data_IF_348539061525
#
_entry.id   IF_348539061525
#
_cell.length_a   1.000
_cell.length_b   1.000
_cell.length_c   1.000
_cell.angle_alpha   90.00
_cell.angle_beta   90.00
_cell.angle_gamma   90.00
#
_symmetry.space_group_name_H-M   'P 1'
#
loop_
_entity.id
_entity.type
_entity.pdbx_description
1 polymer ?
#
# COMPACT_ATOMS: atom_id res chain seq x y z
N UNK A 1 -45.18 -34.32 -14.61
CA UNK A 1 -45.30 -33.82 -15.87
C UNK A 1 -46.29 -32.65 -15.88
N UNK A 2 -46.04 -31.09 -16.12
CA UNK A 2 -45.06 -30.80 -17.26
C UNK A 2 -45.14 -29.11 -17.31
N UNK A 3 -44.77 -28.04 -18.10
CA UNK A 3 -43.17 -27.92 -18.24
C UNK A 3 -43.10 -26.59 -17.96
N UNK A 4 -41.34 -26.59 -18.03
CA UNK A 4 -40.79 -24.78 -17.66
C UNK A 4 -41.67 -24.23 -19.34
N UNK A 5 -41.23 -22.81 -19.64
CA UNK A 5 -40.00 -22.29 -19.90
C UNK A 5 -39.91 -20.58 -19.46
N UNK A 6 -39.10 -19.68 -19.45
CA UNK A 6 -37.52 -19.71 -19.94
C UNK A 6 -37.02 -18.45 -19.73
N UNK A 7 -35.12 -18.54 -19.43
CA UNK A 7 -34.37 -17.09 -19.22
C UNK A 7 -34.38 -16.41 -20.29
N UNK A 8 -35.09 -15.31 -20.04
CA UNK A 8 -34.43 -13.65 -20.40
C UNK A 8 -33.29 -12.97 -20.12
N UNK A 9 -32.31 -12.83 -21.34
CA UNK A 9 -31.09 -12.74 -20.84
C UNK A 9 -31.19 -11.28 -21.01
N UNK A 10 -30.46 -9.92 -20.09
CA UNK A 10 -30.35 -8.78 -20.61
C UNK A 10 -29.21 -8.74 -21.33
N UNK A 11 -29.43 -8.03 -22.17
CA UNK A 11 -28.41 -8.50 -23.48
C UNK A 11 -27.74 -7.12 -24.17
N UNK A 12 -28.56 -5.98 -23.47
CA UNK A 12 -27.74 -4.39 -23.56
C UNK A 12 -28.18 -3.40 -22.76
N UNK A 13 -27.21 -2.62 -22.17
CA UNK A 13 -27.66 -0.96 -21.41
C UNK A 13 -27.02 -0.18 -22.21
N UNK A 14 -28.03 0.37 -22.84
CA UNK A 14 -27.32 1.82 -23.64
C UNK A 14 -26.81 2.95 -22.08
N UNK A 15 -25.55 3.48 -22.94
CA UNK A 15 -25.32 4.53 -21.98
C UNK A 15 -25.27 5.90 -23.08
N UNK A 16 -26.12 7.04 -22.21
CA UNK A 16 -26.57 8.13 -22.46
C UNK A 16 -25.55 9.17 -22.28
N UNK A 17 -24.31 9.55 -22.72
CA UNK A 17 -23.57 10.24 -22.22
C UNK A 17 -24.08 11.79 -22.29
N UNK A 18 -23.60 12.64 -21.11
CA UNK A 18 -24.36 14.04 -20.81
C UNK A 18 -24.12 14.78 -21.98
N UNK A 19 -25.26 15.66 -21.87
CA UNK A 19 -25.42 16.90 -23.14
C UNK A 19 -24.63 17.84 -23.35
N UNK A 20 -24.01 18.20 -23.88
CA UNK A 20 -22.62 19.04 -24.05
C UNK A 20 -23.58 20.26 -25.16
N UNK A 21 -23.94 21.38 -24.19
CA UNK A 21 -24.74 22.59 -24.77
C UNK A 21 -23.54 23.32 -25.33
N UNK A 22 -23.50 24.10 -26.67
CA UNK A 22 -22.38 25.68 -26.70
C UNK A 22 -23.32 26.52 -27.01
N UNK A 23 -22.76 27.92 -26.59
CA UNK A 23 -23.34 28.82 -26.71
C UNK A 23 -22.97 29.61 -27.98
N UNK A 24 -23.88 29.78 -29.03
CA UNK A 24 -22.95 30.97 -29.95
C UNK A 24 -22.48 32.63 -30.24
N UNK A 25 -21.71 32.83 -30.79
CA UNK A 25 -21.28 34.66 -30.21
C UNK A 25 -22.02 35.55 -30.22
N UNK A 26 -23.78 34.95 -30.98
CA UNK A 26 -24.94 35.64 -30.96
C UNK A 26 -25.48 35.56 -29.41
N UNK A 27 -25.40 34.58 -28.51
CA UNK A 27 -25.79 34.05 -26.85
C UNK A 27 -26.71 33.39 -27.06
N UNK A 28 -26.94 32.49 -28.63
CA UNK A 28 -27.83 32.06 -28.51
C UNK A 28 -27.50 30.18 -28.14
N UNK A 29 -28.68 29.42 -27.09
CA UNK A 29 -28.36 28.78 -26.54
C UNK A 29 -28.80 27.18 -27.41
N UNK A 30 -28.53 26.57 -27.97
CA UNK A 30 -29.17 25.70 -28.60
C UNK A 30 -28.88 24.02 -27.93
N UNK A 31 -29.58 23.37 -27.75
CA UNK A 31 -29.93 21.88 -26.78
C UNK A 31 -30.25 21.24 -28.22
N UNK A 32 -29.19 20.28 -28.38
CA UNK A 32 -29.35 19.38 -29.06
C UNK A 32 -30.22 17.39 -28.39
N UNK A 33 -31.35 17.78 -28.91
CA UNK A 33 -32.19 16.68 -28.44
C UNK A 33 -32.36 15.55 -29.80
N UNK A 34 -32.17 14.45 -29.82
CA UNK A 34 -32.52 13.73 -31.11
C UNK A 34 -33.59 13.71 -31.13
N UNK A 35 -35.06 13.64 -32.15
CA UNK A 35 -36.34 13.44 -32.25
C UNK A 35 -37.03 11.97 -32.30
N UNK A 36 -37.21 11.82 -31.18
CA UNK A 36 -38.22 10.79 -30.97
C UNK A 36 -38.75 10.09 -29.54
N UNK A 37 -38.69 11.13 -28.62
CA UNK A 37 -39.21 11.01 -27.15
C UNK A 37 -40.26 11.68 -27.05
N UNK A 38 -41.38 11.11 -27.10
CA UNK A 38 -42.75 11.99 -26.41
C UNK A 38 -42.68 11.75 -24.76
N UNK A 39 -43.26 12.72 -24.10
CA UNK A 39 -43.40 12.56 -22.90
C UNK A 39 -45.16 12.25 -22.65
N UNK A 40 -45.39 10.89 -21.68
CA UNK A 40 -46.67 10.50 -21.08
C UNK A 40 -46.21 10.19 -19.56
N UNK A 41 -46.90 10.80 -18.74
CA UNK A 41 -46.81 10.46 -17.59
C UNK A 41 -45.70 10.90 -16.39
N UNK A 42 -45.55 11.93 -15.97
CA UNK A 42 -44.88 12.47 -15.02
C UNK A 42 -44.53 12.38 -13.73
N UNK A 43 -45.53 10.35 -13.23
CA UNK A 43 -45.52 10.89 -12.12
C UNK A 43 -44.46 9.23 -11.02
N UNK A 44 -43.94 8.79 -12.75
CA UNK A 44 -43.71 7.20 -12.21
C UNK A 44 -42.22 7.06 -12.73
N UNK A 45 -40.79 8.37 -12.62
CA UNK A 45 -39.46 7.81 -12.29
C UNK A 45 -39.23 8.58 -10.89
N UNK A 46 -38.30 7.59 -10.19
CA UNK A 46 -36.97 6.91 -9.99
C UNK A 46 -36.31 7.03 -9.29
N UNK A 47 -36.07 7.98 -8.83
CA UNK A 47 -35.42 8.90 -7.87
C UNK A 47 -36.02 9.37 -6.36
N UNK A 48 -36.42 9.03 -6.25
CA UNK A 48 -37.15 8.99 -4.52
C UNK A 48 -36.99 7.47 -4.06
N UNK A 49 -36.92 6.47 -4.64
CA UNK A 49 -36.61 5.41 -3.99
C UNK A 49 -35.14 4.77 -3.65
N UNK A 50 -34.27 5.53 -4.42
CA UNK A 50 -32.83 5.76 -4.31
C UNK A 50 -32.42 5.86 -2.63
N UNK A 51 -32.94 6.93 -1.96
CA UNK A 51 -32.57 7.46 -0.76
C UNK A 51 -33.05 6.40 0.15
N UNK A 52 -33.53 5.36 0.47
CA UNK A 52 -32.57 4.37 1.14
C UNK A 52 -31.39 3.97 1.34
N UNK A 53 -30.16 4.37 0.72
CA UNK A 53 -28.86 3.60 1.13
C UNK A 53 -29.38 2.88 2.33
N UNK A 54 -29.31 1.87 3.03
CA UNK A 54 -29.35 1.07 4.17
C UNK A 54 -29.09 1.97 5.54
N UNK A 55 -29.39 1.79 5.95
CA UNK A 55 -29.56 2.78 7.57
C UNK A 55 -28.52 1.89 7.83
N UNK A 56 -28.01 0.80 7.59
CA UNK A 56 -26.52 -0.39 8.16
C UNK A 56 -25.65 0.51 7.45
N UNK A 57 -25.95 0.66 6.40
CA UNK A 57 -24.28 1.51 5.67
C UNK A 57 -23.96 2.88 6.10
N UNK A 58 -25.05 3.50 6.09
CA UNK A 58 -24.41 5.22 6.59
C UNK A 58 -23.95 4.66 7.98
N UNK A 59 -24.93 3.64 9.36
CA UNK A 59 -24.41 3.69 10.20
C UNK A 59 -22.78 2.63 10.34
N UNK A 60 -23.03 1.85 9.32
CA UNK A 60 -21.30 1.44 8.83
C UNK A 60 -20.73 2.19 8.64
N UNK A 61 -20.86 3.67 8.26
CA UNK A 61 -19.75 4.81 7.79
C UNK A 61 -19.25 5.65 8.93
N UNK A 62 -20.86 5.41 9.77
CA UNK A 62 -20.52 6.24 11.35
C UNK A 62 -19.28 5.16 12.06
N UNK A 63 -18.99 4.03 11.68
CA UNK A 63 -18.39 3.19 12.25
C UNK A 63 -16.72 2.52 12.24
N UNK A 64 -16.40 3.59 10.57
CA UNK A 64 -14.90 3.61 10.70
C UNK A 64 -14.12 3.68 11.05
N UNK A 65 -12.88 3.80 11.09
CA UNK A 65 -11.93 4.48 11.90
C UNK A 65 -11.76 5.85 11.44
N UNK A 66 -11.10 6.98 11.96
CA UNK A 66 -10.64 8.12 11.31
C UNK A 66 -9.64 8.82 11.76
N UNK A 67 -8.70 9.46 11.16
CA UNK A 67 -7.47 10.33 11.67
C UNK A 67 -7.43 11.89 11.25
N UNK A 68 -7.83 12.23 12.07
CA UNK A 68 -7.61 14.04 11.78
C UNK A 68 -6.83 14.86 12.02
N UNK A 69 -6.03 15.56 12.03
CA UNK A 69 -4.84 16.19 12.06
C UNK A 69 -5.45 17.96 12.80
N UNK A 70 -4.42 18.52 13.42
CA UNK A 70 -5.35 19.90 14.19
C UNK A 70 -5.18 20.98 13.08
N UNK A 71 -6.48 21.92 13.62
CA UNK A 71 -6.85 22.98 13.22
C UNK A 71 -7.25 22.79 11.48
N UNK A 72 -8.43 23.55 11.33
CA UNK A 72 -9.10 23.75 10.23
C UNK A 72 -8.23 24.69 8.99
N UNK A 73 -7.02 24.03 7.80
CA UNK A 73 -6.11 24.09 7.25
C UNK A 73 -6.58 23.40 5.53
N UNK A 74 -5.58 24.10 4.73
CA UNK A 74 -5.78 23.10 3.50
C UNK A 74 -5.34 22.22 3.56
N UNK A 75 -3.80 21.92 4.40
CA UNK A 75 -3.24 20.58 4.81
C UNK A 75 -4.40 19.62 5.17
N UNK A 76 -5.39 20.06 6.36
CA UNK A 76 -6.14 18.64 7.05
C UNK A 76 -7.00 18.55 6.66
N UNK A 77 -7.91 19.48 5.48
CA UNK A 77 -8.61 18.86 4.64
C UNK A 77 -8.49 18.37 3.48
N UNK A 78 -7.33 18.33 2.85
CA UNK A 78 -6.62 17.29 2.07
C UNK A 78 -6.50 16.24 2.50
N UNK A 79 -5.94 16.38 3.66
CA UNK A 79 -5.60 15.18 4.46
C UNK A 79 -6.91 13.87 5.00
N UNK A 80 -8.12 14.64 5.26
CA UNK A 80 -9.24 13.93 5.55
C UNK A 80 -9.48 13.59 4.30
N UNK A 81 -9.50 13.92 3.12
CA UNK A 81 -9.94 13.65 1.82
C UNK A 81 -9.17 12.39 1.16
N UNK A 82 -7.96 12.54 1.59
CA UNK A 82 -7.33 11.32 1.32
C UNK A 82 -7.55 10.33 1.91
N UNK A 83 -7.57 10.43 3.40
CA UNK A 83 -8.44 9.39 4.19
C UNK A 83 -9.85 8.94 3.61
N UNK A 84 -10.70 9.51 3.06
CA UNK A 84 -11.60 9.44 3.15
C UNK A 84 -12.04 8.50 1.69
N UNK A 85 -11.17 8.91 0.57
CA UNK A 85 -10.98 8.38 -0.44
C UNK A 85 -10.00 7.11 -0.38
N UNK A 86 -9.15 7.21 0.02
CA UNK A 86 -8.17 5.88 0.41
C UNK A 86 -9.13 4.45 1.62
N UNK A 87 -9.72 5.25 2.27
CA UNK A 87 -10.67 4.35 3.27
C UNK A 87 -11.82 3.70 2.55
N UNK A 88 -12.68 4.42 1.13
CA UNK A 88 -13.46 4.29 0.17
C UNK A 88 -12.77 3.39 -0.82
N UNK A 89 -11.15 3.03 -1.03
CA UNK A 89 -11.11 2.22 -2.26
C UNK A 89 -11.99 0.69 -2.22
N UNK A 90 -11.77 0.69 -4.15
CA UNK A 90 -12.81 -0.01 -4.06
C UNK A 90 -13.46 -1.49 -3.61
N UNK A 91 -14.04 -1.84 -2.26
CA UNK A 91 -14.44 -2.77 -1.96
C UNK A 91 -15.86 -2.55 -2.20
N UNK A 92 -16.98 -1.95 -2.88
CA UNK A 92 -18.06 -2.28 -3.19
C UNK A 92 -18.29 -3.27 -3.39
N UNK A 93 -19.75 -4.19 -2.82
CA UNK A 93 -20.73 -5.64 -3.32
C UNK A 93 -19.86 -6.02 -4.48
N UNK A 94 -20.27 -5.16 -5.57
CA UNK A 94 -19.97 -5.76 -6.70
C UNK A 94 -18.56 -5.76 -7.24
N UNK A 95 -17.50 -5.26 -6.65
CA UNK A 95 -15.79 -5.11 -6.65
C UNK A 95 -15.14 -5.25 -5.68
N UNK A 96 -15.28 -6.51 -4.65
CA UNK A 96 -14.54 -7.00 -3.40
C UNK A 96 -12.83 -6.61 -3.54
N UNK A 97 -12.46 -6.63 -2.99
CA UNK A 97 -10.58 -6.43 -2.91
C UNK A 97 -10.16 -8.05 -3.25
N UNK A 98 -10.75 -8.99 -2.49
CA UNK A 98 -10.10 -10.48 -2.03
C UNK A 98 -10.48 -11.00 -3.31
N UNK A 99 -11.44 -10.76 -4.56
CA UNK A 99 -11.95 -11.33 -5.81
C UNK A 99 -10.92 -10.49 -6.94
N UNK A 100 -10.60 -9.54 -6.74
CA UNK A 100 -10.14 -8.87 -7.99
C UNK A 100 -8.73 -8.27 -7.92
N UNK A 101 -8.54 -7.88 -6.21
CA UNK A 101 -7.44 -7.22 -5.74
C UNK A 101 -8.07 -5.64 -5.96
N UNK A 102 -6.64 -4.80 -5.95
CA UNK A 102 -6.35 -3.29 -5.96
C UNK A 102 -5.31 -2.99 -6.92
N UNK A 103 -5.59 -2.31 -7.75
CA UNK A 103 -4.43 -1.39 -8.53
C UNK A 103 -4.06 -0.01 -8.02
N UNK A 104 -2.66 0.39 -8.35
CA UNK A 104 -2.57 1.67 -8.01
C UNK A 104 -3.40 2.87 -8.05
N UNK A 105 -4.32 2.82 -9.06
CA UNK A 105 -5.10 3.66 -9.13
C UNK A 105 -6.98 3.46 -8.76
N UNK A 106 -6.98 2.13 -8.18
CA UNK A 106 -8.61 1.49 -7.88
C UNK A 106 -8.93 1.56 -9.27
N UNK A 107 -9.88 1.81 -9.21
CA UNK A 107 -10.92 1.86 -10.56
C UNK A 107 -10.79 3.55 -11.41
N UNK A 108 -10.35 4.31 -10.98
CA UNK A 108 -10.48 5.71 -11.34
C UNK A 108 -9.51 5.65 -12.63
N UNK A 109 -8.65 4.65 -13.33
CA UNK A 109 -7.86 4.39 -14.52
C UNK A 109 -7.97 2.85 -15.21
N UNK A 110 -7.52 3.27 -16.43
CA UNK A 110 -7.20 2.24 -17.49
C UNK A 110 -5.71 1.35 -17.10
N UNK A 111 -4.87 2.30 -17.05
CA UNK A 111 -3.75 2.05 -16.70
C UNK A 111 -3.19 0.95 -15.91
N UNK A 112 -2.04 0.45 -15.84
CA UNK A 112 -1.83 -0.69 -15.67
C UNK A 112 -2.88 -2.12 -15.34
N UNK A 113 -4.21 -1.90 -16.24
CA UNK A 113 -5.52 -2.46 -16.31
C UNK A 113 -5.98 -3.05 -14.78
N UNK A 114 -5.60 -1.83 -14.06
CA UNK A 114 -6.42 -2.48 -12.47
C UNK A 114 -5.44 -3.27 -11.82
N UNK A 115 -4.44 -4.06 -12.51
CA UNK A 115 -3.78 -5.29 -12.08
C UNK A 115 -2.93 -4.65 -10.56
N UNK A 116 -3.15 -5.45 -9.73
CA UNK A 116 -2.55 -5.74 -8.28
C UNK A 116 -1.11 -5.79 -8.48
N UNK A 117 -0.40 -4.38 -7.67
CA UNK A 117 1.18 -4.93 -7.54
C UNK A 117 1.66 -4.80 -6.32
N UNK A 118 2.96 -4.96 -5.45
CA UNK A 118 3.55 -5.18 -4.33
C UNK A 118 3.10 -3.35 -3.75
N UNK A 119 2.70 -2.38 -4.24
CA UNK A 119 1.72 -1.17 -3.97
C UNK A 119 0.72 -1.57 -3.16
N UNK A 120 -0.06 -2.89 -2.85
CA UNK A 120 -1.03 -3.15 -2.21
C UNK A 120 -0.53 -3.60 -0.79
N UNK A 121 0.34 -4.41 -0.95
CA UNK A 121 0.70 -4.93 0.36
C UNK A 121 2.26 -3.99 0.74
N UNK A 122 2.70 -3.06 0.51
CA UNK A 122 3.35 -2.21 1.17
C UNK A 122 3.26 -0.88 1.59
N UNK A 123 2.10 0.16 0.47
CA UNK A 123 1.52 1.16 1.34
C UNK A 123 0.26 1.25 1.27
N UNK A 124 -0.97 0.06 0.73
CA UNK A 124 -2.12 0.61 0.97
C UNK A 124 -2.74 -0.28 2.09
N UNK A 125 -1.85 -2.00 2.42
CA UNK A 125 -2.13 -2.65 3.34
C UNK A 125 -1.88 -1.84 4.67
N UNK A 126 -0.92 -1.22 4.77
CA UNK A 126 -0.20 -0.80 6.28
C UNK A 126 -1.38 0.24 6.71
N UNK A 127 -1.79 1.69 6.00
CA UNK A 127 -3.05 2.29 5.70
C UNK A 127 -4.27 1.57 6.07
N UNK A 128 -4.62 0.62 5.50
CA UNK A 128 -6.08 -0.08 5.49
C UNK A 128 -6.05 -0.90 7.08
N UNK A 129 -4.68 -0.93 7.72
CA UNK A 129 -5.24 -1.36 9.24
C UNK A 129 -5.32 -0.31 9.99
N UNK A 130 -5.50 0.78 10.32
CA UNK A 130 -5.74 1.55 10.85
C UNK A 130 -7.12 2.72 10.72
N UNK A 131 -7.62 2.60 8.78
CA UNK A 131 -8.50 3.35 8.44
C UNK A 131 -9.48 2.46 7.74
N UNK A 132 -9.16 1.23 7.31
CA UNK A 132 -10.23 0.27 7.13
C UNK A 132 -9.96 -1.42 7.10
N UNK A 133 -10.58 -1.79 8.28
CA UNK A 133 -9.81 -3.03 8.57
C UNK A 133 -9.97 -4.25 7.75
N UNK A 134 -11.44 -3.73 7.21
CA UNK A 134 -12.01 -5.29 6.20
C UNK A 134 -11.35 -4.99 4.77
N UNK A 135 -10.64 -3.42 4.42
CA UNK A 135 -10.25 -3.65 3.29
C UNK A 135 -8.86 -4.70 3.55
N UNK A 136 -8.03 -4.28 4.49
CA UNK A 136 -7.12 -5.05 5.23
C UNK A 136 -7.23 -6.27 4.67
N UNK A 137 -8.02 -6.80 5.52
CA UNK A 137 -8.67 -8.34 5.41
C UNK A 137 -8.79 -9.01 3.89
N UNK A 138 -9.82 -8.36 3.04
CA UNK A 138 -9.77 -8.41 1.92
C UNK A 138 -8.28 -8.45 1.03
N UNK A 139 -7.47 -7.69 1.34
CA UNK A 139 -6.08 -7.43 0.34
C UNK A 139 -5.39 -8.63 0.95
N UNK A 140 -5.28 -8.84 1.83
CA UNK A 140 -4.58 -10.84 2.55
C UNK A 140 -5.43 -11.49 1.97
N UNK A 141 -6.59 -11.62 2.02
CA UNK A 141 -7.69 -12.87 1.46
C UNK A 141 -7.00 -13.04 0.08
N UNK A 142 -7.17 -11.99 -0.72
CA UNK A 142 -6.92 -11.87 -1.72
C UNK A 142 -5.75 -12.59 -2.22
N UNK A 143 -4.57 -12.50 -1.65
CA UNK A 143 -3.31 -13.34 -1.52
C UNK A 143 -3.16 -14.55 -0.98
N UNK A 144 -4.03 -14.67 -0.37
CA UNK A 144 -3.78 -16.02 0.30
C UNK A 144 -4.72 -17.60 -0.80
N UNK A 145 -5.66 -16.52 -1.59
CA UNK A 145 -6.58 -17.40 -2.51
C UNK A 145 -5.47 -17.40 -3.58
N UNK A 146 -4.84 -16.98 -3.89
CA UNK A 146 -3.38 -17.14 -4.90
C UNK A 146 -2.82 -17.90 -4.72
N UNK A 147 -2.29 -17.81 -3.80
CA UNK A 147 -1.06 -18.98 -3.29
C UNK A 147 -0.71 -20.65 -3.95
N UNK A 148 -2.48 -20.82 -4.44
CA UNK A 148 -2.34 -21.91 -5.35
C UNK A 148 -1.86 -21.84 -6.46
N UNK A 149 -2.06 -20.76 -7.14
CA UNK A 149 -1.56 -20.58 -7.93
C UNK A 149 0.07 -19.34 -7.67
N UNK A 150 0.39 -18.79 -7.55
CA UNK A 150 1.98 -18.29 -6.85
C UNK A 150 2.87 -19.75 -7.10
N UNK A 151 2.30 -20.79 -5.89
CA UNK A 151 3.24 -22.25 -6.25
C UNK A 151 3.33 -22.67 -7.39
N UNK A 152 2.11 -22.53 -8.67
CA UNK A 152 2.41 -22.84 -9.95
C UNK A 152 3.08 -22.55 -10.77
N UNK A 153 3.04 -20.95 -10.77
CA UNK A 153 4.10 -20.22 -11.25
C UNK A 153 5.68 -20.62 -10.41
N UNK A 154 6.01 -20.94 -9.55
CA UNK A 154 7.23 -21.19 -9.41
C UNK A 154 7.46 -22.13 -10.32
N UNK A 155 6.68 -22.97 -9.96
CA UNK A 155 7.04 -25.12 -10.44
C UNK A 155 7.23 -24.17 -12.48
N UNK A 156 6.40 -23.66 -12.70
CA UNK A 156 6.61 -23.17 -14.21
C UNK A 156 8.43 -22.19 -14.32
N UNK A 157 8.49 -21.61 -13.24
CA UNK A 157 10.08 -21.00 -13.31
C UNK A 157 11.08 -21.51 -13.48
N UNK A 158 10.96 -23.17 -12.12
CA UNK A 158 11.97 -23.81 -11.76
C UNK A 158 12.11 -24.96 -13.01
N UNK A 159 11.28 -25.44 -13.41
CA UNK A 159 11.25 -26.21 -14.75
C UNK A 159 12.22 -25.10 -15.82
N UNK A 160 12.43 -23.82 -15.90
CA UNK A 160 13.69 -23.37 -16.48
C UNK A 160 14.52 -23.09 -16.35
N UNK A 161 15.49 -24.17 -15.31
CA UNK A 161 15.90 -23.90 -14.57
C UNK A 161 17.03 -24.99 -15.21
N UNK A 162 16.88 -26.15 -15.25
CA UNK A 162 17.18 -27.46 -15.94
C UNK A 162 17.97 -27.65 -14.19
N UNK A 163 17.61 -27.52 -13.08
CA UNK A 163 18.02 -28.11 -11.85
C UNK A 163 17.05 -29.14 -11.32
N UNK A 164 17.73 -29.92 -10.60
CA UNK A 164 16.66 -30.79 -9.67
C UNK A 164 16.17 -29.78 -8.33
N UNK A 165 14.75 -29.36 -8.33
CA UNK A 165 14.36 -28.35 -7.22
C UNK A 165 12.99 -29.70 -6.23
N UNK A 166 13.22 -29.16 -5.30
CA UNK A 166 11.99 -29.63 -4.18
C UNK A 166 10.56 -28.55 -4.64
N UNK A 167 9.59 -29.62 -4.76
CA UNK A 167 8.11 -29.15 -5.04
C UNK A 167 7.64 -28.37 -3.69
N UNK A 168 7.96 -27.09 -3.69
CA UNK A 168 7.38 -25.95 -2.67
C UNK A 168 7.68 -24.72 -2.72
N UNK A 169 8.28 -24.15 -3.38
CA UNK A 169 8.07 -22.72 -3.32
C UNK A 169 7.01 -21.72 -4.03
N UNK A 170 6.83 -20.58 -3.84
CA UNK A 170 5.92 -19.47 -4.39
C UNK A 170 6.67 -18.97 -4.82
N UNK A 171 5.72 -18.12 -6.06
CA UNK A 171 6.19 -16.79 -6.44
C UNK A 171 4.67 -16.05 -7.12
N UNK A 172 4.82 -15.13 -6.71
CA UNK A 172 4.10 -13.94 -6.46
C UNK A 172 4.18 -13.51 -8.24
N UNK A 173 3.81 -13.01 -8.76
CA UNK A 173 3.75 -12.75 -9.90
C UNK A 173 3.96 -10.69 -10.01
N UNK A 174 4.52 -9.75 -10.18
CA UNK A 174 4.53 -8.38 -10.63
C UNK A 174 3.54 -8.14 -10.64
N UNK A 175 2.78 -8.32 -11.53
CA UNK A 175 1.42 -7.87 -12.19
C UNK A 175 0.31 -8.77 -11.67
N UNK A 176 -0.39 -8.64 -10.75
CA UNK A 176 -1.59 -10.04 -10.51
C UNK A 176 -2.92 -9.37 -10.67
N UNK A 177 -3.43 -10.36 -11.33
CA UNK A 177 -4.76 -9.82 -12.08
C UNK A 177 -6.02 -10.82 -11.40
N UNK A 178 -6.89 -11.27 -11.54
CA UNK A 178 -8.07 -12.45 -10.96
C UNK A 178 -7.36 -13.76 -10.83
N UNK A 179 -6.56 -14.07 -11.82
CA UNK A 179 -6.41 -15.19 -12.41
C UNK A 179 -4.99 -15.37 -10.79
N UNK A 180 -4.32 -15.09 -10.77
CA UNK A 180 -2.83 -14.79 -9.92
C UNK A 180 -1.75 -15.14 -10.56
N UNK A 181 -1.96 -15.54 -12.09
CA UNK A 181 -0.91 -15.41 -13.10
C UNK A 181 -0.40 -13.94 -13.54
N UNK A 182 1.28 -14.53 -13.92
CA UNK A 182 1.93 -12.95 -14.26
C UNK A 182 1.35 -12.24 -15.11
N UNK A 183 0.79 -11.55 -15.47
CA UNK A 183 -0.31 -10.68 -16.70
C UNK A 183 0.94 -9.37 -17.13
N UNK A 184 1.94 -9.15 -16.37
CA UNK A 184 2.55 -7.77 -16.47
C UNK A 184 3.37 -7.87 -18.61
N UNK A 185 3.17 -7.46 -19.21
CA UNK A 185 3.64 -7.23 -20.68
C UNK A 185 5.12 -6.54 -20.90
N UNK A 186 5.69 -6.32 -19.68
CA UNK A 186 6.98 -5.37 -19.60
C UNK A 186 8.26 -6.49 -19.02
N UNK A 187 9.63 -6.28 -19.23
CA UNK A 187 10.30 -7.30 -19.06
C UNK A 187 10.43 -7.05 -17.45
N UNK A 188 10.12 -7.81 -16.16
CA UNK A 188 9.62 -7.33 -14.72
C UNK A 188 10.00 -8.51 -14.36
N UNK A 189 10.68 -9.94 -14.62
CA UNK A 189 11.08 -11.12 -14.40
C UNK A 189 12.24 -11.22 -13.49
N UNK A 190 13.08 -9.59 -13.32
CA UNK A 190 13.98 -9.58 -12.37
C UNK A 190 13.48 -8.80 -11.07
N UNK A 191 12.21 -8.16 -11.20
CA UNK A 191 11.58 -7.33 -9.91
C UNK A 191 10.92 -8.31 -9.12
N UNK A 192 12.11 -8.78 -8.37
CA UNK A 192 11.44 -10.25 -7.25
C UNK A 192 11.83 -9.90 -6.28
N UNK A 193 11.41 -8.79 -5.48
CA UNK A 193 10.79 -8.24 -3.80
C UNK A 193 9.61 -8.34 -3.83
N UNK A 194 8.29 -8.63 -4.96
CA UNK A 194 6.89 -8.90 -5.07
C UNK A 194 6.65 -9.93 -3.96
N UNK A 195 7.29 -11.17 -4.14
CA UNK A 195 6.91 -12.22 -3.24
C UNK A 195 7.16 -11.85 -2.01
N UNK A 196 8.61 -11.69 -1.22
CA UNK A 196 8.87 -10.95 -0.29
C UNK A 196 7.79 -10.09 0.42
N UNK A 197 7.25 -8.82 -0.47
CA UNK A 197 6.18 -7.71 -0.14
C UNK A 197 5.16 -8.46 0.54
N UNK A 198 4.37 -9.37 -0.01
CA UNK A 198 3.72 -10.08 -0.33
C UNK A 198 3.30 -10.72 1.47
N UNK A 199 4.74 -11.86 1.57
CA UNK A 199 4.48 -11.97 2.96
C UNK A 199 4.67 -10.88 4.29
N UNK A 200 5.12 -9.94 3.47
CA UNK A 200 5.15 -8.68 4.61
C UNK A 200 3.94 -8.36 5.36
N UNK A 201 3.36 -7.55 3.72
CA UNK A 201 1.70 -7.23 4.08
C UNK A 201 1.16 -8.20 4.46
N UNK A 202 0.94 -9.37 4.24
CA UNK A 202 0.11 -10.72 4.98
C UNK A 202 0.22 -10.86 6.58
N UNK A 203 1.85 -10.43 6.97
CA UNK A 203 2.44 -10.42 8.16
C UNK A 203 1.28 -9.40 8.99
N UNK A 204 1.70 -8.37 8.18
CA UNK A 204 1.09 -7.18 9.49
C UNK A 204 -0.67 -7.02 9.23
N UNK A 205 -1.04 -7.84 8.57
CA UNK A 205 -2.49 -8.05 8.75
C UNK A 205 -2.97 -9.87 9.54
N UNK A 206 -1.72 -10.40 9.84
CA UNK A 206 -1.58 -11.84 10.68
C UNK A 206 -1.38 -10.99 12.35
N UNK A 207 -0.56 -10.04 12.42
CA UNK A 207 -0.30 -9.12 13.70
C UNK A 207 -1.93 -8.65 14.16
N UNK A 208 -2.55 -7.84 13.27
CA UNK A 208 -4.04 -7.71 13.49
C UNK A 208 -4.91 -8.10 13.43
N UNK A 209 -4.76 -9.97 13.12
CA UNK A 209 -5.74 -10.89 13.33
C UNK A 209 -6.76 -10.95 11.99
N UNK A 210 -5.94 -10.24 11.26
CA UNK A 210 -6.90 -9.70 9.61
C UNK A 210 -6.15 -11.33 8.48
N UNK A 211 -5.41 -11.96 9.22
CA UNK A 211 -4.57 -12.78 7.91
C UNK A 211 -4.78 -14.45 8.85
N UNK A 212 -5.35 -15.95 8.31
CA UNK A 212 -4.32 -16.98 8.94
C UNK A 212 -3.50 -16.98 9.18
N UNK A 213 -2.63 -17.48 10.73
CA UNK A 213 -1.35 -17.48 11.25
C UNK A 213 -1.01 -18.88 10.05
N UNK A 214 -1.63 -19.99 9.71
CA UNK A 214 -1.19 -21.01 9.01
C UNK A 214 -0.71 -20.66 8.17
N UNK A 215 -1.96 -20.17 7.61
CA UNK A 215 -1.54 -20.09 5.53
C UNK A 215 -0.70 -18.91 5.77
N UNK A 216 -0.80 -17.63 6.19
CA UNK A 216 0.59 -16.95 5.96
C UNK A 216 2.19 -17.77 6.34
N UNK A 217 1.87 -18.98 7.25
CA UNK A 217 2.82 -19.31 7.46
C UNK A 217 3.41 -20.11 6.16
N UNK A 218 2.83 -20.51 5.45
CA UNK A 218 2.96 -21.49 3.93
C UNK A 218 3.54 -20.86 2.93
N UNK A 219 2.41 -19.76 2.69
CA UNK A 219 3.32 -18.69 2.30
C UNK A 219 4.85 -18.07 2.36
N UNK A 220 4.99 -17.91 3.56
CA UNK A 220 6.02 -17.77 3.76
C UNK A 220 7.25 -18.75 3.74
N UNK A 221 7.30 -20.26 4.00
CA UNK A 221 8.01 -21.38 3.71
C UNK A 221 7.85 -21.23 1.91
N UNK A 222 7.31 -20.73 1.65
CA UNK A 222 6.95 -21.12 -0.07
C UNK A 222 7.99 -19.87 -0.67
N UNK A 223 7.68 -18.96 -0.27
CA UNK A 223 8.55 -17.84 -0.65
C UNK A 223 10.05 -17.88 -0.11
N UNK A 224 10.22 -18.10 0.87
CA UNK A 224 11.46 -18.66 1.49
C UNK A 224 12.27 -20.16 0.54
N UNK A 225 11.45 -20.80 0.36
CA UNK A 225 12.28 -21.96 -0.97
C UNK A 225 12.50 -21.39 -2.27
N UNK A 226 11.40 -20.11 -2.95
CA UNK A 226 11.75 -19.56 -3.77
C UNK A 226 13.18 -18.57 -3.62
N UNK A 227 13.23 -17.91 -2.64
CA UNK A 227 14.50 -17.09 -2.46
C UNK A 227 15.48 -18.09 -2.22
N UNK A 228 15.58 -19.46 -1.54
CA UNK A 228 16.29 -20.09 -1.88
C UNK A 228 16.99 -20.62 -2.69
N UNK A 229 16.10 -21.07 -3.75
CA UNK A 229 16.35 -21.64 -5.55
C UNK A 229 16.79 -20.29 -6.19
N UNK A 230 16.73 -18.68 -5.74
CA UNK A 230 17.38 -17.76 -6.51
C UNK A 230 18.18 -17.48 -6.27
N UNK A 231 19.05 -17.77 -5.11
CA UNK A 231 20.34 -17.42 -4.61
C UNK A 231 21.01 -18.33 -4.65
N UNK A 232 22.08 -17.47 -5.23
CA UNK A 232 23.76 -18.49 -5.00
C UNK A 232 24.63 -18.55 -4.00
N UNK A 233 25.04 -19.31 -3.13
CA UNK A 233 25.91 -19.52 -2.42
C UNK A 233 26.99 -18.88 -2.64
N UNK A 234 28.18 -18.05 -2.08
CA UNK A 234 29.49 -17.66 -2.37
C UNK A 234 30.07 -17.90 -0.93
N UNK A 235 31.14 -16.71 -1.07
CA UNK A 235 32.26 -16.74 0.47
C UNK A 235 30.87 -15.58 1.13
N UNK A 236 30.95 -14.42 0.22
CA UNK A 236 29.86 -13.39 1.16
C UNK A 236 28.83 -13.35 1.61
N UNK A 237 28.11 -15.05 1.41
CA UNK A 237 26.92 -15.53 2.07
C UNK A 237 26.27 -15.90 0.86
N UNK A 238 25.00 -15.55 1.09
CA UNK A 238 23.48 -15.78 -0.36
C UNK A 238 23.32 -14.56 -0.81
N UNK A 239 23.84 -14.99 -2.28
CA UNK A 239 23.46 -13.83 -2.74
C UNK A 239 22.71 -13.74 -3.69
N UNK A 240 21.85 -12.88 -4.25
CA UNK A 240 20.93 -12.69 -5.63
C UNK A 240 21.41 -11.68 -6.36
N UNK A 241 21.94 -12.67 -7.73
CA UNK A 241 22.58 -12.17 -8.77
C UNK A 241 21.28 -11.21 -9.97
N UNK A 242 22.01 -10.60 -10.66
CA UNK A 242 20.53 -9.93 -11.64
C UNK A 242 19.17 -9.57 -11.40
N UNK A 243 19.03 -8.53 -10.19
CA UNK A 243 17.80 -7.95 -9.68
C UNK A 243 17.46 -6.87 -10.31
N UNK A 244 16.47 -6.58 -10.32
CA UNK A 244 16.12 -5.17 -10.94
C UNK A 244 15.45 -4.78 -9.02
N UNK A 245 16.28 -3.61 -8.60
CA UNK A 245 16.05 -2.71 -7.60
C UNK A 245 14.50 -2.28 -8.05
N UNK A 246 13.86 -1.98 -6.38
CA UNK A 246 12.90 -0.83 -6.17
C UNK A 246 13.21 0.63 -6.84
N UNK A 247 14.42 0.87 -7.30
CA UNK A 247 14.48 1.58 -8.06
C UNK A 247 14.88 0.93 -9.70
N UNK A 248 13.89 0.91 -10.17
CA UNK A 248 13.54 0.20 -11.42
C UNK A 248 14.40 0.67 -12.61
N UNK A 249 14.95 1.43 -12.60
CA UNK A 249 15.60 2.15 -13.51
C UNK A 249 17.04 1.16 -13.60
N UNK A 250 17.25 0.37 -12.15
CA UNK A 250 18.50 -0.03 -12.52
C UNK A 250 18.48 -1.90 -11.89
N UNK A 251 19.45 -2.78 -12.79
CA UNK A 251 19.08 -3.98 -12.83
C UNK A 251 20.55 -4.42 -12.19
N UNK A 252 20.71 -4.90 -10.94
CA UNK A 252 22.13 -5.25 -10.45
C UNK A 252 22.36 -6.28 -9.51
N UNK A 253 23.76 -6.70 -8.84
CA UNK A 253 23.88 -7.82 -7.77
C UNK A 253 23.24 -7.15 -6.61
N UNK A 254 22.64 -8.32 -5.65
CA UNK A 254 22.01 -7.93 -4.32
C UNK A 254 21.51 -6.99 -3.77
N UNK A 255 20.50 -6.76 -4.59
CA UNK A 255 19.96 -5.73 -3.85
C UNK A 255 19.49 -5.29 -2.42
N UNK A 256 19.59 -4.66 -1.99
CA UNK A 256 19.25 -4.72 -0.20
C UNK A 256 17.81 -5.02 0.30
N UNK A 257 16.99 -4.37 -0.48
CA UNK A 257 15.39 -4.66 -0.50
C UNK A 257 15.07 -6.30 -0.30
N UNK A 258 16.00 -6.50 -1.72
CA UNK A 258 15.07 -8.03 -2.42
C UNK A 258 15.83 -9.07 -1.55
N UNK A 259 17.57 -8.95 -1.05
CA UNK A 259 18.06 -9.87 -0.18
C UNK A 259 17.72 -9.40 1.53
N UNK A 260 17.22 -8.52 2.31
CA UNK A 260 16.48 -8.55 3.24
C UNK A 260 15.21 -8.96 3.28
N UNK A 261 14.24 -9.01 2.41
CA UNK A 261 13.01 -9.76 1.87
C UNK A 261 13.35 -11.46 1.99
N UNK A 262 14.41 -11.71 1.34
CA UNK A 262 14.73 -13.31 1.31
C UNK A 262 14.88 -13.50 2.50
N UNK A 263 16.25 -12.98 3.56
CA UNK A 263 16.57 -13.50 4.88
C UNK A 263 15.31 -13.38 5.77
N UNK A 264 14.63 -12.14 5.99
CA UNK A 264 13.65 -11.77 6.63
C UNK A 264 12.36 -13.35 6.57
N UNK A 265 11.80 -13.72 5.00
CA UNK A 265 11.35 -14.80 4.84
C UNK A 265 12.03 -16.41 5.26
N UNK A 266 13.54 -16.27 4.73
CA UNK A 266 14.37 -17.81 5.56
C UNK A 266 14.05 -17.78 6.67
N UNK A 267 14.54 -16.74 7.57
CA UNK A 267 14.49 -16.97 9.08
C UNK A 267 13.11 -16.81 9.83
N UNK A 268 12.12 -17.28 8.94
CA UNK A 268 10.53 -17.54 9.55
C UNK A 268 10.12 -16.43 10.19
N UNK A 269 10.39 -15.26 8.97
CA UNK A 269 10.05 -13.46 9.64
C UNK A 269 10.65 -13.09 10.64
N UNK A 270 11.39 -13.25 11.32
CA UNK A 270 12.61 -12.43 11.99
C UNK A 270 13.88 -11.91 11.50
N UNK A 271 14.31 -11.27 12.05
CA UNK A 271 15.64 -10.57 11.30
C UNK A 271 17.03 -11.59 12.46
N UNK A 272 17.74 -12.04 12.07
CA UNK A 272 19.00 -12.55 12.24
C UNK A 272 20.38 -11.61 12.62
N UNK A 273 20.92 -11.52 13.46
CA UNK A 273 22.00 -10.66 14.01
C UNK A 273 23.11 -11.39 13.00
N UNK A 274 23.14 -12.45 12.66
CA UNK A 274 24.02 -13.02 11.44
C UNK A 274 23.62 -13.20 9.59
N UNK A 275 23.20 -12.14 9.31
CA UNK A 275 22.23 -12.65 8.07
C UNK A 275 22.76 -14.08 6.78
N UNK A 276 21.98 -14.74 6.72
CA UNK A 276 22.64 -15.60 5.85
C UNK A 276 22.82 -15.26 4.35
N UNK A 277 21.52 -13.94 4.12
CA UNK A 277 21.60 -13.57 2.79
C UNK A 277 22.56 -12.19 2.43
N UNK A 278 23.70 -11.98 1.77
CA UNK A 278 24.81 -10.73 1.73
C UNK A 278 23.84 -9.41 1.75
N UNK A 279 24.86 -8.66 2.78
CA UNK A 279 23.82 -7.00 3.14
C UNK A 279 25.07 -5.84 2.32
N UNK A 280 24.60 -5.82 1.12
CA UNK A 280 25.51 -4.66 0.31
C UNK A 280 25.98 -3.34 1.65
N UNK A 281 27.13 -3.15 1.81
CA UNK A 281 27.71 -2.11 2.38
C UNK A 281 29.22 -2.20 2.01
N UNK A 282 29.52 -0.72 2.22
CA UNK A 282 31.14 0.24 2.15
C UNK A 282 31.31 0.72 3.36
N UNK A 283 32.34 1.42 3.64
CA UNK A 283 32.87 2.39 4.68
C UNK A 283 32.11 2.75 5.46
N UNK A 284 31.19 3.73 4.63
CA UNK A 284 30.31 4.64 5.36
C UNK A 284 28.69 4.21 5.68
N UNK A 285 28.34 3.02 5.29
CA UNK A 285 26.60 2.80 5.29
C UNK A 285 26.89 1.49 4.61
N UNK A 286 25.36 1.24 4.87
CA UNK A 286 24.91 0.62 3.82
C UNK A 286 24.38 1.06 2.25
N UNK A 287 24.20 0.16 1.17
CA UNK A 287 24.19 0.45 -0.68
C UNK A 287 22.46 0.08 -0.61
N UNK A 288 22.20 0.17 -2.19
CA UNK A 288 21.13 -0.06 -2.40
C UNK A 288 21.24 -1.56 -3.13
N UNK A 289 22.53 -1.93 -3.84
CA UNK A 289 23.20 -3.12 -4.62
C UNK A 289 24.50 -2.93 -4.70
N UNK A 290 25.18 -4.18 -5.11
CA UNK A 290 26.75 -3.45 -5.62
C UNK A 290 27.10 -2.64 -6.32
N UNK A 291 27.84 -1.84 -6.28
CA UNK A 291 28.71 -0.88 -7.35
C UNK A 291 27.14 0.00 -7.85
N UNK A 292 26.63 0.41 -6.44
CA UNK A 292 25.38 1.23 -6.28
C UNK A 292 25.55 2.86 -7.23
N UNK A 293 25.51 3.57 -7.88
CA UNK A 293 26.57 5.01 -8.40
C UNK A 293 25.74 6.15 -7.84
N UNK A 294 24.90 5.75 -6.88
CA UNK A 294 24.68 6.67 -5.76
C UNK A 294 24.05 8.15 -6.54
N UNK A 295 23.15 7.84 -7.60
CA UNK A 295 22.44 9.32 -8.02
C UNK A 295 20.88 8.45 -8.80
N UNK A 296 20.16 9.43 -9.03
CA UNK A 296 19.15 9.45 -10.09
C UNK A 296 17.77 8.34 -10.32
N UNK A 297 17.52 7.87 -8.51
CA UNK A 297 16.78 6.96 -8.02
C UNK A 297 15.61 7.81 -8.33
N UNK A 298 14.61 6.72 -8.90
CA UNK A 298 13.10 7.12 -9.32
C UNK A 298 12.29 7.30 -8.31
N UNK A 299 12.86 6.02 -7.35
CA UNK A 299 11.80 5.66 -5.54
C UNK A 299 12.96 5.53 -4.67
N UNK A 300 12.24 5.50 -3.31
CA UNK A 300 12.95 4.41 -2.26
C UNK A 300 13.13 3.46 -2.55
N UNK A 301 14.74 2.85 -2.74
CA UNK A 301 14.86 1.70 -2.54
C UNK A 301 15.55 1.49 -1.18
N UNK A 302 16.74 1.71 -0.88
CA UNK A 302 17.59 1.04 0.19
C UNK A 302 16.89 1.73 1.94
N UNK A 303 16.70 2.77 1.95
CA UNK A 303 15.23 3.59 2.33
C UNK A 303 14.13 2.50 3.04
N UNK A 304 13.99 1.75 2.25
CA UNK A 304 12.61 0.41 2.51
C UNK A 304 13.25 -0.23 3.77
N UNK A 305 14.94 -0.80 3.54
CA UNK A 305 15.11 -1.50 4.83
C UNK A 305 14.98 -0.76 6.15
N UNK A 306 15.10 0.75 6.41
CA UNK A 306 14.46 1.48 7.56
C UNK A 306 12.07 1.24 7.94
N UNK A 307 12.16 1.81 6.70
CA UNK A 307 10.41 1.84 6.09
C UNK A 307 10.08 1.13 4.85
N UNK A 308 9.39 0.11 4.79
CA UNK A 308 8.59 -0.63 5.84
C UNK A 308 9.54 -1.96 6.60
N UNK A 309 10.51 -2.14 6.32
CA UNK A 309 11.15 -3.03 6.94
C UNK A 309 11.78 -3.14 8.78
N UNK A 310 12.18 -2.34 9.17
CA UNK A 310 12.54 -2.03 10.25
C UNK A 310 13.72 -3.07 10.66
N UNK A 311 14.85 -3.25 9.22
CA UNK A 311 15.91 -4.17 9.69
C UNK A 311 16.73 -3.22 10.58
N UNK A 312 17.37 -4.04 12.23
CA UNK A 312 18.02 -3.34 12.91
C UNK A 312 19.16 -2.87 12.64
N UNK A 313 20.20 -3.35 11.47
CA UNK A 313 21.25 -2.63 11.44
C UNK A 313 20.74 -0.99 10.58
N UNK A 314 19.77 -1.27 9.79
CA UNK A 314 19.35 0.24 8.89
C UNK A 314 18.72 1.23 9.54
N UNK A 315 18.22 0.89 11.24
CA UNK A 315 17.35 1.58 11.86
C UNK A 315 18.40 2.27 12.54
N UNK A 316 19.50 1.73 12.62
CA UNK A 316 20.62 2.08 13.58
C UNK A 316 21.41 3.38 12.68
N UNK A 317 21.32 3.50 11.29
CA UNK A 317 22.30 3.55 10.38
C UNK A 317 21.03 5.19 9.80
N UNK A 318 20.14 5.32 10.17
CA UNK A 318 18.95 5.66 9.42
C UNK A 318 19.14 7.08 8.74
N UNK A 319 20.20 7.48 9.63
CA UNK A 319 20.58 9.11 9.70
C UNK A 319 21.36 9.26 8.67
N UNK A 320 22.78 8.21 8.70
CA UNK A 320 23.45 8.08 7.43
C UNK A 320 22.60 7.44 6.65
N UNK A 321 22.06 6.70 6.29
CA UNK A 321 21.18 5.95 5.00
C UNK A 321 20.35 6.89 4.46
N UNK A 322 19.75 8.17 5.39
CA UNK A 322 18.93 9.26 5.23
C UNK A 322 19.74 10.29 4.35
N UNK A 323 21.21 10.87 4.72
CA UNK A 323 21.96 11.58 4.16
C UNK A 323 22.21 11.47 2.75
N UNK A 324 23.12 9.82 3.09
CA UNK A 324 23.10 9.18 1.68
C UNK A 324 21.90 8.92 0.67
N UNK A 325 20.97 8.95 0.93
CA UNK A 325 19.68 8.18 -0.45
C UNK A 325 18.98 9.80 -0.32
N UNK A 326 18.70 10.15 0.41
CA UNK A 326 16.80 10.69 0.80
C UNK A 326 16.78 11.76 -0.46
N UNK A 327 17.84 12.57 -0.62
CA UNK A 327 17.79 13.77 -1.89
C UNK A 327 18.35 13.41 -3.22
N UNK A 328 18.55 12.02 -3.17
CA UNK A 328 18.59 11.50 -4.60
C UNK A 328 17.27 10.73 -5.29
N UNK A 329 16.67 11.00 -4.42
CA UNK A 329 15.16 10.64 -5.11
C UNK A 329 14.74 11.74 -6.30
N UNK A 330 14.41 11.09 -7.34
CA UNK A 330 13.85 12.32 -8.44
C UNK A 330 12.36 12.80 -7.69
N UNK A 331 12.81 14.37 -8.05
CA UNK A 331 11.32 15.13 -7.97
C UNK A 331 10.13 14.40 -8.64
N UNK A 332 10.60 14.13 -10.08
CA UNK A 332 9.66 13.49 -10.81
C UNK A 332 9.53 12.17 -11.03
N UNK A 333 9.63 11.46 -9.97
CA UNK A 333 9.66 10.11 -9.23
C UNK A 333 8.07 9.73 -8.73
N UNK A 334 7.83 8.94 -9.00
CA UNK A 334 6.26 8.95 -8.48
C UNK A 334 6.15 9.14 -6.72
N UNK A 335 5.23 9.29 -6.06
CA UNK A 335 5.11 9.93 -5.31
C UNK A 335 5.17 9.38 -3.81
N UNK A 336 5.39 8.10 -3.83
CA UNK A 336 5.58 6.96 -2.74
C UNK A 336 6.75 7.34 -2.12
N UNK A 337 8.10 7.70 -2.76
CA UNK A 337 9.33 7.83 -2.62
C UNK A 337 9.42 8.79 -1.14
N UNK A 338 9.14 9.97 -1.18
CA UNK A 338 8.65 10.99 -0.33
C UNK A 338 8.45 10.86 1.07
N UNK A 339 7.43 9.92 0.80
CA UNK A 339 6.94 9.56 2.24
C UNK A 339 7.68 8.97 2.86
N UNK A 340 8.70 7.75 2.39
CA UNK A 340 9.49 6.96 3.27
C UNK A 340 10.53 8.06 4.05
N UNK A 341 11.08 8.99 3.24
CA UNK A 341 12.27 9.68 3.55
C UNK A 341 11.14 10.52 4.76
N UNK A 342 10.01 11.28 5.18
CA UNK A 342 9.12 11.98 5.76
C UNK A 342 8.45 10.88 6.68
N UNK A 343 8.58 9.63 6.73
CA UNK A 343 8.40 8.79 7.71
C UNK A 343 9.98 8.30 8.87
N UNK A 344 10.77 8.21 7.91
CA UNK A 344 12.05 7.82 8.88
C UNK A 344 12.61 9.34 9.60
N UNK A 345 12.26 10.58 8.98
CA UNK A 345 12.66 11.87 9.88
C UNK A 345 11.91 11.69 11.15
N UNK A 346 10.85 11.48 10.76
CA UNK A 346 9.73 11.62 12.20
C UNK A 346 10.09 10.52 13.21
N UNK A 347 10.46 9.27 12.63
CA UNK A 347 11.02 8.57 13.43
C UNK A 347 12.45 8.60 14.24
N UNK A 348 13.38 9.73 13.41
CA UNK A 348 14.54 10.07 14.17
C UNK A 348 14.26 11.20 14.87
N UNK A 349 12.98 11.12 15.18
CA UNK A 349 12.79 12.76 16.13
C UNK A 349 13.07 13.87 15.81
N UNK A 350 12.69 13.95 14.17
CA UNK A 350 13.48 15.50 13.65
C UNK A 350 11.87 15.81 12.91
N UNK A 351 11.40 16.61 13.84
CA UNK A 351 9.52 16.99 13.30
C UNK A 351 9.32 17.75 12.11
N UNK A 352 10.60 18.90 11.96
CA UNK A 352 10.72 19.77 11.23
C UNK A 352 11.13 19.38 9.54
N UNK A 353 11.70 18.24 9.66
CA UNK A 353 12.15 17.63 8.39
C UNK A 353 11.66 16.93 7.93
N UNK A 354 10.61 16.44 9.06
CA UNK A 354 9.48 15.11 8.47
C UNK A 354 8.68 16.00 8.18
N UNK A 355 8.01 17.40 8.56
CA UNK A 355 7.10 17.97 8.17
C UNK A 355 7.28 18.85 6.89
N UNK A 356 8.84 18.95 6.28
CA UNK A 356 8.90 19.63 4.74
C UNK A 356 8.54 18.26 3.91
N UNK A 357 9.55 17.14 4.06
CA UNK A 357 9.64 15.82 3.63
C UNK A 357 8.07 15.72 2.98
N UNK A 358 6.87 15.36 4.44
CA UNK A 358 5.70 15.19 4.29
C UNK A 358 4.84 16.10 2.99
N UNK A 359 5.03 17.17 3.21
CA UNK A 359 4.79 18.25 2.20
C UNK A 359 5.29 17.88 0.72
N UNK A 360 6.37 17.29 0.51
CA UNK A 360 6.99 17.23 -0.78
C UNK A 360 6.16 15.62 -1.10
N UNK A 361 5.71 15.01 -0.29
CA UNK A 361 5.29 13.54 -0.72
C UNK A 361 3.99 13.72 -1.25
N UNK A 362 3.16 14.87 -0.92
CA UNK A 362 2.17 14.92 -1.81
C UNK A 362 1.53 16.37 -2.35
N UNK A 363 1.57 17.16 -1.66
CA UNK A 363 1.63 18.55 -2.56
C UNK A 363 1.84 18.98 -3.99
N UNK A 364 3.12 18.49 -4.18
CA UNK A 364 3.27 18.26 -5.59
C UNK A 364 2.19 17.75 -6.55
N UNK A 365 1.78 16.35 -5.93
CA UNK A 365 0.75 16.12 -6.31
C UNK A 365 -0.76 15.58 -6.20
N UNK A 366 -1.21 16.38 -5.32
CA UNK A 366 -2.29 17.24 -5.31
C UNK A 366 -2.12 18.80 -6.30
N UNK A 367 -1.54 19.33 -6.55
CA UNK A 367 -1.62 20.92 -6.96
C UNK A 367 -1.90 20.49 -8.49
N UNK A 368 -3.47 20.26 -8.37
CA UNK A 368 -4.22 20.48 -10.14
C UNK A 368 -5.81 20.96 -9.24
N UNK A 369 -6.49 20.91 -10.90
CA UNK A 369 -7.86 21.79 -10.13
C UNK A 369 -8.76 20.82 -9.71
N UNK A 370 -9.29 19.14 -9.62
CA UNK A 370 -9.48 18.58 -8.71
C UNK A 370 -9.17 17.96 -7.54
N UNK A 371 -7.97 18.61 -7.47
CA UNK A 371 -6.98 18.19 -6.05
C UNK A 371 -6.66 15.86 -5.83
N UNK A 372 -6.96 15.77 -6.89
CA UNK A 372 -6.72 14.50 -6.95
C UNK A 372 -5.52 14.22 -6.67
N UNK A 373 -5.25 12.44 -6.17
CA UNK A 373 -3.33 12.67 -5.98
C UNK A 373 -3.59 11.78 -7.30
N UNK A 374 -2.23 12.51 -8.16
CA UNK A 374 -1.38 12.17 -9.08
C UNK A 374 -0.66 11.50 -9.11
N UNK A 375 0.20 10.35 -10.06
CA UNK A 375 1.21 9.37 -9.94
C UNK A 375 2.26 9.96 -10.00
N UNK A 376 2.57 11.50 -10.71
CA UNK A 376 3.50 12.45 -10.99
C UNK A 376 2.75 13.60 -11.06
N UNK A 377 4.07 14.42 -10.48
CA UNK A 377 3.99 16.09 -10.84
C UNK A 377 3.27 16.60 -12.08
N UNK A 378 2.44 17.37 -11.65
CA UNK A 378 1.65 18.28 -13.13
C UNK A 378 1.45 17.34 -14.12
N UNK A 379 0.83 15.78 -13.56
CA UNK A 379 0.09 15.01 -14.68
C UNK A 379 -1.62 14.78 -14.16
N UNK A 380 -2.17 15.26 -14.64
CA UNK A 380 -3.67 14.54 -14.60
C UNK A 380 -4.28 13.32 -14.85
N UNK A 381 -4.08 12.47 -14.39
CA UNK A 381 -4.04 10.85 -14.88
C UNK A 381 -5.65 10.41 -14.05
N UNK A 382 -5.31 10.26 -12.69
CA UNK A 382 -6.32 9.93 -12.17
C UNK A 382 -5.94 9.74 -10.53
N UNK A 383 -7.04 9.07 -9.32
CA UNK A 383 -6.42 9.30 -8.30
C UNK A 383 -5.62 7.82 -7.84
N UNK A 384 -4.44 8.55 -7.76
CA UNK A 384 -3.33 7.16 -7.20
C UNK A 384 -3.47 6.79 -5.97
N UNK A 385 -3.86 5.78 -5.32
CA UNK A 385 -4.08 4.99 -4.37
C UNK A 385 -3.07 4.87 -3.48
N UNK A 386 -1.42 5.05 -4.40
CA UNK A 386 -0.54 4.04 -3.65
C UNK A 386 0.27 5.25 -2.78
N UNK A 387 0.14 6.95 -4.01
CA UNK A 387 0.62 7.63 -2.97
C UNK A 387 0.27 8.65 -1.96
N UNK A 388 -1.03 8.56 -2.37
CA UNK A 388 -2.21 8.88 -1.14
C UNK A 388 -2.15 7.96 0.14
N UNK A 389 -1.94 6.72 0.03
CA UNK A 389 -1.48 5.87 1.20
C UNK A 389 -0.23 5.99 1.76
N UNK A 390 0.62 6.36 1.24
CA UNK A 390 2.15 6.70 1.34
C UNK A 390 2.03 7.65 2.47
N UNK A 391 1.36 8.63 2.18
CA UNK A 391 0.99 10.03 2.33
C UNK A 391 0.37 9.78 3.86
N UNK A 392 -0.84 9.11 4.20
CA UNK A 392 -1.55 8.89 5.20
C UNK A 392 -0.46 7.78 6.04
N UNK A 393 0.41 7.09 5.74
CA UNK A 393 1.43 6.26 6.59
C UNK A 393 2.39 6.50 6.72
N UNK A 394 2.65 7.81 6.84
CA UNK A 394 3.48 9.30 7.10
C UNK A 394 2.89 9.61 8.18
N UNK A 395 2.04 9.62 8.70
CA UNK A 395 1.07 10.25 9.52
C UNK A 395 0.68 9.24 10.53
N UNK A 396 0.56 8.06 10.03
CA UNK A 396 0.38 6.77 11.24
C UNK A 396 1.82 6.04 12.05
N UNK A 397 2.76 5.97 10.80
CA UNK A 397 3.82 4.91 11.23
C UNK A 397 5.05 6.62 11.39
N UNK A 398 5.10 7.74 11.26
CA UNK A 398 6.26 8.59 11.66
C UNK A 398 5.32 9.46 12.71
N UNK A 399 4.55 10.20 12.47
CA UNK A 399 4.12 11.54 13.42
C UNK A 399 3.40 10.69 14.58
N UNK A 400 2.36 10.08 14.44
CA UNK A 400 1.95 9.34 15.78
C UNK A 400 2.92 8.32 15.73
N UNK A 401 3.51 7.73 15.60
CA UNK A 401 4.95 6.75 15.55
C UNK A 401 4.42 5.28 15.65
N UNK A 402 3.63 4.70 15.30
CA UNK A 402 3.26 3.24 15.51
C UNK A 402 4.43 2.88 14.55
N UNK A 403 4.22 1.96 15.62
CA UNK A 403 5.22 0.46 15.37
C UNK A 403 4.98 -1.27 15.30
N UNK A 404 4.67 -1.79 14.59
CA UNK A 404 4.20 -3.48 14.54
C UNK A 404 5.48 -4.10 14.08
N UNK A 405 5.84 -4.95 15.74
CA UNK A 405 7.03 -6.07 15.72
C UNK A 405 6.89 -7.35 16.47
N UNK A 406 7.71 -7.74 16.88
CA UNK A 406 8.02 -8.54 17.85
C UNK A 406 8.12 -8.11 18.58
N UNK A 407 9.00 -7.03 19.08
CA UNK A 407 9.24 -6.74 20.54
C UNK A 407 8.39 -5.26 20.84
N UNK A 408 8.65 -4.92 21.80
CA UNK A 408 7.68 -3.63 22.51
C UNK A 408 8.86 -2.39 22.26
N UNK A 409 8.77 -1.46 21.63
CA UNK A 409 9.62 -0.14 21.15
C UNK A 409 10.39 0.34 22.59
N UNK A 410 11.33 0.27 22.37
CA UNK A 410 12.02 0.95 23.82
C UNK A 410 11.65 2.43 23.75
N UNK A 411 11.51 3.13 24.98
CA UNK A 411 11.30 4.57 25.09
C UNK A 411 9.73 4.98 24.39
N UNK A 412 8.67 3.67 23.78
CA UNK A 412 7.54 4.15 23.39
C UNK A 412 6.86 4.66 24.38
N UNK A 413 5.64 5.76 23.98
CA UNK A 413 4.82 6.50 25.51
C UNK A 413 3.94 5.23 25.60
N UNK A 414 3.43 4.53 24.71
CA UNK A 414 2.22 3.27 25.04
C UNK A 414 2.73 1.85 24.30
N UNK A 415 2.52 1.19 24.42
CA UNK A 415 2.73 -0.02 24.02
C UNK A 415 1.63 -1.45 24.31
N UNK A 416 0.95 -2.20 23.61
CA UNK A 416 0.09 -3.40 23.98
C UNK A 416 0.31 -4.63 23.13
N UNK A 417 0.95 -5.63 23.80
CA UNK A 417 0.92 -6.95 22.96
C UNK A 417 -0.42 -7.16 22.56
N UNK A 418 -0.66 -7.95 21.07
CA UNK A 418 -1.92 -7.77 20.56
C UNK A 418 -2.46 -9.63 20.58
N UNK A 419 -3.29 -10.27 20.51
CA UNK A 419 -3.58 -11.85 20.75
C UNK A 419 -2.51 -12.20 19.41
N UNK A 420 -2.05 -12.07 18.43
CA UNK A 420 -1.10 -12.53 17.57
C UNK A 420 0.19 -12.52 18.16
N UNK A 421 0.45 -12.41 19.44
CA UNK A 421 1.92 -12.17 20.14
C UNK A 421 2.65 -11.10 19.67
N UNK A 422 2.49 -10.54 18.38
CA UNK A 422 2.77 -9.56 18.26
C UNK A 422 2.78 -7.82 18.99
N UNK A 423 3.93 -7.21 19.19
CA UNK A 423 3.70 -5.68 20.11
C UNK A 423 3.43 -4.79 18.89
N UNK A 424 1.99 -3.80 19.69
CA UNK A 424 2.09 -2.64 18.89
C UNK A 424 2.27 -1.42 19.75
N UNK A 425 2.92 -0.89 19.37
CA UNK A 425 3.61 0.28 20.43
C UNK A 425 3.62 1.87 19.74
N UNK A 426 3.66 2.12 20.21
CA UNK A 426 3.24 4.15 19.79
C UNK A 426 4.70 4.91 20.66
N UNK A 427 5.36 5.73 19.71
CA UNK A 427 6.39 6.80 19.92
C UNK A 427 6.20 8.29 19.28
N UNK A 428 5.36 9.28 19.67
CA UNK A 428 4.84 10.18 18.59
C UNK A 428 6.04 11.17 18.20
N UNK A 429 6.39 12.15 17.11
CA UNK A 429 7.17 12.85 16.74
C UNK A 429 5.96 13.81 15.97
N UNK A 430 5.30 14.78 16.74
CA UNK A 430 4.11 15.61 15.78
C UNK A 430 4.34 16.98 15.43
N UNK A 431 4.42 17.01 14.47
CA UNK A 431 4.67 18.79 14.06
C UNK A 431 4.28 19.86 14.50
N UNK A 432 4.90 21.02 14.90
CA UNK A 432 4.52 21.95 15.69
C UNK A 432 3.39 22.37 14.46
N UNK A 433 3.29 22.20 13.33
CA UNK A 433 2.24 22.65 12.06
C UNK A 433 1.44 21.37 12.05
N UNK A 434 0.81 20.73 12.23
CA UNK A 434 0.03 19.94 12.65
C UNK A 434 -0.59 20.02 14.29
N UNK A 435 0.37 20.45 15.47
CA UNK A 435 -0.41 20.76 16.15
C UNK A 435 -0.89 19.22 17.13
N UNK A 436 -1.78 18.84 16.43
CA UNK A 436 -2.15 17.33 17.03
C UNK A 436 -2.50 16.49 15.97
N UNK A 437 -2.63 15.29 16.47
CA UNK A 437 -3.37 14.24 15.47
C UNK A 437 -4.06 13.60 17.01
N UNK A 438 -5.80 13.38 16.17
CA UNK A 438 -6.62 12.21 16.94
C UNK A 438 -7.16 11.09 15.51
N UNK A 439 -6.87 10.40 16.31
CA UNK A 439 -7.16 8.74 15.70
C UNK A 439 -8.65 8.11 16.17
N UNK A 440 -9.73 7.74 16.12
CA UNK A 440 -10.66 7.28 17.08
C UNK A 440 -11.36 5.99 16.27
N UNK A 441 -11.60 5.47 16.78
CA UNK A 441 -12.07 3.65 16.73
C UNK A 441 -11.12 2.80 15.78
N UNK A 442 -10.06 2.79 16.28
CA UNK A 442 -8.65 2.41 15.86
C UNK A 442 -9.24 0.72 16.36
N UNK A 443 -9.56 -0.37 15.61
CA UNK A 443 -9.83 -1.90 16.18
C UNK A 443 -8.69 -2.47 16.55
N UNK A 444 -8.37 -2.58 17.98
CA UNK A 444 -7.25 -3.59 18.09
C UNK A 444 -7.81 -4.88 19.05
N UNK A 445 -7.57 -6.22 18.70
CA UNK A 445 -7.97 -7.35 19.25
C UNK A 445 -9.88 -7.70 19.40
N UNK A 446 -10.15 -6.96 18.47
CA UNK A 446 -11.82 -6.50 18.78
C UNK A 446 -12.09 -5.60 19.17
N UNK A 447 -11.53 -4.55 20.18
CA UNK A 447 -11.62 -3.32 20.75
C UNK A 447 -11.72 -2.25 20.38
N UNK A 448 -12.30 -1.38 20.29
CA UNK A 448 -11.98 0.20 19.42
C UNK A 448 -11.44 0.66 20.33
N UNK A 449 -10.42 1.93 20.49
CA UNK A 449 -9.52 2.88 20.67
C UNK A 449 -9.55 3.87 20.11
N UNK A 450 -9.20 4.96 21.07
CA UNK A 450 -9.29 6.28 20.43
C UNK A 450 -7.90 7.03 20.79
N UNK A 451 -6.94 7.42 19.78
CA UNK A 451 -5.36 7.73 20.63
C UNK A 451 -5.43 9.64 20.13
N UNK A 452 -4.87 9.99 20.83
CA UNK A 452 -4.85 12.04 20.29
C UNK A 452 -3.23 11.62 21.07
N UNK A 453 -2.56 12.55 20.23
CA UNK A 453 -0.89 13.18 20.64
C UNK A 453 -1.16 14.49 19.89
N UNK A 454 -0.07 15.28 20.66
CA UNK A 454 0.49 16.49 20.38
C UNK A 454 1.56 17.00 20.31
N UNK A 455 1.99 18.11 19.69
CA UNK A 455 3.54 18.85 19.12
C UNK A 455 3.83 19.12 20.72
N UNK A 456 3.24 19.22 21.73
CA UNK A 456 3.18 19.64 22.81
C UNK A 456 4.05 17.98 23.63
N UNK A 457 3.63 17.35 23.77
CA UNK A 457 3.91 15.71 24.18
C UNK A 457 3.48 15.55 24.26
N UNK A 458 1.86 15.94 25.00
CA UNK A 458 0.39 15.07 25.16
C UNK A 458 0.26 14.13 24.33
N UNK A 459 -0.28 12.54 25.01
CA UNK A 459 -0.42 11.70 24.73
C UNK A 459 -1.23 11.14 25.38
N UNK A 460 -2.30 10.68 24.92
CA UNK A 460 -3.57 9.61 25.65
C UNK A 460 -4.40 8.78 24.79
N UNK A 461 -4.44 7.32 25.24
CA UNK A 461 -5.24 6.03 24.96
C UNK A 461 -6.11 6.25 25.37
N UNK A 462 -7.56 5.83 24.88
CA UNK A 462 -8.80 5.63 25.52
C UNK A 462 -9.23 4.43 24.97
N UNK A 463 -9.58 3.27 25.60
CA UNK A 463 -10.74 2.35 24.83
C UNK A 463 -12.08 3.48 25.06
N UNK A 464 -12.78 2.75 23.98
CA UNK A 464 -13.88 3.34 23.35
C UNK A 464 -15.04 2.03 23.63
N UNK A 465 -15.97 2.46 24.60
CA UNK A 465 -17.02 2.15 25.56
C UNK A 465 -18.26 1.33 24.48
#
# INVERSE_FOLDING_TARGET
MSKGPSDEKITSIQFEPPATSTVDRAGKKTIWVPSGYKSEGEEKLGFAKAEKLPEATERAKAMLPSIHLGGPSEMSVQFDEMVAIVQRAPATADFPIEKYGLGPFGLTNDLYFGHTFWDLDVWMVPAFLFINPSAAKSAADYRLDRAAQARRNFNEWAKGKNEAFELGGMIFPWESSVSGREVCIQKTRNQQHISGDVVWGLTQCEAFGLANPTAVADVTRGVAQFYGMRSKQTARGREILDVTSPNEKFEGDNDLYTNLLAEWCSNGRRWSPRPTYYVPKDQQSLLNYDNDPMRDYQQAAGLLAIYPLQYPEAEREARTMLERFGDKISPNGPAMGHSVVATIWARLGEPEKAYAAWLDSWKPYTDNPNHYFSERRNVLRAYFYTGAAGAINTVIYGFAGFRIDRIPLPGAKWTKQLKSGWWLSVKPCVPKEIGQISMRGIVLDGKLYDFSMSSNGDFSVKPRL
#
